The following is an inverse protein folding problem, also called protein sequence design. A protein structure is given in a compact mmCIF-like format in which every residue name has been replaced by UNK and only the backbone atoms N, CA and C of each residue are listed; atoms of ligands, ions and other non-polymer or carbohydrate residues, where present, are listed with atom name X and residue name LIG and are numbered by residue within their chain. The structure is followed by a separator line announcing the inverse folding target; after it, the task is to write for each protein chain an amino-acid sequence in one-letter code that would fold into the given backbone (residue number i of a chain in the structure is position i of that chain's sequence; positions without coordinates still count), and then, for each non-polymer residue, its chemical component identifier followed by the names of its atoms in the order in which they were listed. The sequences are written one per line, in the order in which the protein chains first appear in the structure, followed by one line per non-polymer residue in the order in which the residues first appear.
data_IF_435210558876
#
_entry.id   IF_435210558876
#
_cell.length_a   1.000
_cell.length_b   1.000
_cell.length_c   1.000
_cell.angle_alpha   90.00
_cell.angle_beta   90.00
_cell.angle_gamma   90.00
#
_symmetry.space_group_name_H-M   'P 1'
#
loop_
_entity.id
_entity.type
_entity.pdbx_description
1 polymer ?
#
# COMPACT_ATOMS: atom_id res chain seq x y z
N UNK A 1 19.61 9.72 -12.17
CA UNK A 1 20.34 8.50 -11.79
C UNK A 1 21.19 7.97 -13.38
N UNK A 2 22.37 7.76 -13.20
CA UNK A 2 23.33 6.63 -14.15
C UNK A 2 23.00 5.25 -14.09
N UNK A 3 23.03 4.65 -15.09
CA UNK A 3 22.83 3.23 -15.40
C UNK A 3 23.96 3.04 -15.85
N UNK A 4 25.18 2.60 -14.88
CA UNK A 4 26.53 2.54 -15.30
C UNK A 4 26.71 0.73 -15.85
N UNK A 5 26.46 -0.32 -15.15
CA UNK A 5 25.94 -1.37 -16.19
C UNK A 5 25.80 -2.08 -16.90
N UNK A 6 24.58 -1.41 -17.05
CA UNK A 6 23.93 -1.44 -18.94
C UNK A 6 24.51 -0.93 -19.35
N UNK A 7 25.33 0.41 -19.37
CA UNK A 7 25.74 1.20 -20.32
C UNK A 7 27.15 0.78 -20.81
N UNK A 8 27.48 0.26 -19.72
CA UNK A 8 28.72 -0.84 -20.12
C UNK A 8 28.40 -2.52 -20.93
N UNK A 9 27.39 -2.95 -20.89
CA UNK A 9 27.05 -3.87 -21.50
C UNK A 9 27.67 -5.15 -20.39
N UNK A 10 27.49 -4.63 -19.34
CA UNK A 10 28.01 -6.07 -17.61
C UNK A 10 26.99 -6.81 -17.46
N UNK A 11 25.59 -6.60 -18.08
CA UNK A 11 24.57 -7.25 -18.26
C UNK A 11 24.04 -7.98 -19.49
N UNK A 12 23.36 -9.13 -18.92
CA UNK A 12 23.05 -10.25 -20.31
C UNK A 12 21.42 -9.66 -21.09
N UNK A 13 21.21 -9.16 -19.63
CA UNK A 13 19.67 -8.49 -20.32
C UNK A 13 19.40 -7.00 -19.39
N UNK A 14 18.72 -5.83 -19.65
CA UNK A 14 18.60 -4.77 -18.78
C UNK A 14 17.44 -4.95 -17.91
N UNK A 15 17.36 -6.74 -16.88
CA UNK A 15 16.87 -6.48 -15.90
C UNK A 15 17.11 -7.23 -14.52
N UNK A 16 16.61 -6.57 -13.34
CA UNK A 16 17.22 -7.40 -12.25
C UNK A 16 16.08 -8.26 -11.37
N UNK A 17 16.72 -9.18 -10.80
CA UNK A 17 15.38 -9.61 -10.09
C UNK A 17 16.28 -10.21 -8.55
N UNK A 18 15.18 -10.32 -7.22
CA UNK A 18 15.31 -10.28 -5.89
C UNK A 18 14.53 -12.35 -5.57
N UNK A 19 15.50 -12.61 -5.02
CA UNK A 19 14.46 -13.37 -4.53
C UNK A 19 15.28 -13.47 -2.98
N UNK A 20 14.04 -13.36 -2.01
CA UNK A 20 14.25 -12.90 -0.60
C UNK A 20 13.74 -14.35 0.08
N UNK A 21 14.47 -14.97 0.75
CA UNK A 21 14.31 -16.26 1.44
C UNK A 21 13.36 -15.60 3.11
N UNK A 22 12.41 -16.20 3.47
CA UNK A 22 11.65 -15.89 4.81
C UNK A 22 11.76 -16.66 5.71
N UNK A 23 12.54 -17.78 5.95
CA UNK A 23 13.50 -19.00 6.66
C UNK A 23 14.32 -18.28 7.47
N UNK A 24 14.15 -17.55 8.19
CA UNK A 24 15.11 -17.36 9.49
C UNK A 24 15.75 -18.68 10.00
N UNK A 25 17.09 -18.48 9.54
CA UNK A 25 18.29 -19.28 10.40
C UNK A 25 18.50 -20.45 8.87
N UNK A 26 18.09 -20.63 8.29
CA UNK A 26 18.42 -21.86 7.43
C UNK A 26 18.73 -21.21 5.86
N UNK A 27 19.38 -21.67 5.75
CA UNK A 27 20.20 -22.14 4.25
C UNK A 27 20.58 -20.30 3.98
N UNK A 28 20.45 -19.96 2.87
CA UNK A 28 20.88 -18.42 2.07
C UNK A 28 19.35 -17.70 2.22
N UNK A 29 19.89 -16.71 2.70
CA UNK A 29 18.96 -15.67 2.87
C UNK A 29 18.03 -14.76 1.58
N UNK A 30 18.73 -14.96 0.79
CA UNK A 30 18.13 -14.36 -0.91
C UNK A 30 19.61 -14.47 -1.63
N UNK A 31 19.04 -13.69 -2.59
CA UNK A 31 19.90 -13.63 -4.10
C UNK A 31 19.09 -12.60 -5.00
N UNK A 32 19.92 -11.92 -5.13
CA UNK A 32 20.27 -10.67 -6.40
C UNK A 32 20.66 -10.97 -7.61
N UNK A 33 19.97 -10.91 -8.72
CA UNK A 33 20.37 -11.17 -10.24
C UNK A 33 20.70 -9.82 -11.17
N UNK A 34 21.51 -9.76 -11.18
CA UNK A 34 21.48 -8.67 -12.50
C UNK A 34 21.60 -9.20 -13.90
N UNK A 35 20.83 -8.99 -14.80
CA UNK A 35 20.96 -9.28 -16.12
C UNK A 35 19.90 -10.71 -16.56
N UNK A 36 19.34 -11.01 -15.52
CA UNK A 36 18.57 -12.38 -15.63
C UNK A 36 17.55 -12.61 -14.86
N UNK A 37 17.03 -13.97 -14.78
CA UNK A 37 16.45 -14.36 -13.72
C UNK A 37 16.76 -16.10 -13.36
N UNK A 38 16.49 -16.22 -12.21
CA UNK A 38 16.94 -17.81 -11.85
C UNK A 38 15.82 -18.27 -11.82
N UNK A 39 15.45 -19.48 -12.58
CA UNK A 39 14.52 -20.37 -12.54
C UNK A 39 13.98 -20.96 -11.28
N UNK A 40 15.10 -21.35 -10.66
CA UNK A 40 15.09 -21.95 -9.06
C UNK A 40 14.17 -21.22 -8.31
N UNK A 41 14.28 -20.03 -8.34
CA UNK A 41 13.73 -19.16 -7.11
C UNK A 41 12.54 -18.43 -7.75
N UNK A 42 11.42 -19.22 -8.41
CA UNK A 42 10.11 -18.79 -8.78
C UNK A 42 9.80 -20.44 -9.25
N UNK A 43 8.13 -20.27 -9.55
CA UNK A 43 7.06 -21.38 -10.25
C UNK A 43 6.33 -20.69 -10.93
N UNK A 44 5.94 -21.08 -11.83
CA UNK A 44 5.57 -20.95 -12.98
C UNK A 44 5.67 -19.07 -13.65
N UNK A 45 4.67 -18.49 -14.52
CA UNK A 45 5.24 -17.50 -15.32
C UNK A 45 5.02 -16.41 -14.64
N UNK A 46 6.11 -15.04 -14.85
CA UNK A 46 5.96 -13.48 -14.10
C UNK A 46 4.68 -12.88 -14.81
N UNK A 47 3.46 -12.61 -14.01
CA UNK A 47 3.13 -11.41 -14.07
C UNK A 47 3.72 -9.99 -14.45
N UNK A 48 3.84 -9.26 -15.94
CA UNK A 48 4.51 -7.95 -15.84
C UNK A 48 3.49 -6.75 -15.89
N UNK A 49 3.55 -5.67 -14.74
CA UNK A 49 2.85 -4.53 -14.85
C UNK A 49 3.49 -3.41 -15.25
N UNK A 50 3.15 -2.68 -15.76
CA UNK A 50 4.17 -1.51 -16.49
C UNK A 50 4.20 -0.34 -15.28
N UNK A 51 5.66 -0.02 -15.37
CA UNK A 51 5.39 1.35 -14.20
C UNK A 51 4.64 2.08 -14.73
N UNK A 52 3.93 2.86 -13.93
CA UNK A 52 3.49 4.16 -13.83
C UNK A 52 3.56 5.50 -13.62
N UNK A 53 4.50 5.62 -12.76
CA UNK A 53 5.47 6.53 -12.47
C UNK A 53 7.09 6.11 -12.19
N UNK A 54 7.93 6.81 -13.34
CA UNK A 54 9.33 6.94 -13.21
C UNK A 54 9.96 7.51 -12.36
N UNK A 55 11.02 6.96 -11.31
CA UNK A 55 11.37 7.47 -10.20
C UNK A 55 11.62 6.58 -9.10
N UNK A 56 10.26 5.89 -8.77
CA UNK A 56 10.26 4.44 -8.29
C UNK A 56 10.17 3.44 -9.02
N UNK A 57 10.18 1.88 -8.42
CA UNK A 57 9.17 0.89 -9.34
C UNK A 57 7.67 1.29 -9.04
N UNK A 58 7.06 1.61 -9.31
CA UNK A 58 5.79 2.11 -9.02
C UNK A 58 4.95 1.00 -10.18
N UNK A 59 4.18 0.76 -9.66
CA UNK A 59 2.68 -0.05 -10.67
C UNK A 59 1.50 0.67 -10.16
N UNK A 60 0.72 0.37 -11.16
CA UNK A 60 -0.99 0.06 -10.65
C UNK A 60 -1.28 -0.88 -9.90
N UNK A 61 -1.67 -1.33 -9.05
CA UNK A 61 -2.31 -2.54 -7.92
C UNK A 61 -3.88 -2.30 -8.02
N UNK A 62 -4.48 -3.18 -8.52
CA UNK A 62 -5.87 -3.57 -8.01
C UNK A 62 -6.65 -3.44 -6.28
N UNK A 63 -7.28 -4.02 -5.98
CA UNK A 63 -8.18 -4.19 -4.83
C UNK A 63 -7.35 -4.76 -3.49
N UNK A 64 -7.79 -4.35 -2.59
CA UNK A 64 -6.66 -5.03 -1.09
C UNK A 64 -8.08 -6.08 -0.44
N UNK A 65 -7.82 -7.46 -0.66
CA UNK A 65 -8.69 -8.36 -0.01
C UNK A 65 -8.65 -8.85 1.18
N UNK A 66 -9.54 -8.72 2.53
CA UNK A 66 -9.33 -9.36 3.54
C UNK A 66 -10.28 -10.66 3.81
N UNK A 67 -9.75 -11.25 3.84
CA UNK A 67 -10.54 -12.84 3.58
C UNK A 67 -11.21 -13.41 2.45
N UNK A 68 -10.93 -12.63 1.17
CA UNK A 68 -11.63 -12.89 0.07
C UNK A 68 -12.71 -11.62 -0.33
N UNK A 69 -12.91 -10.71 1.37
CA UNK A 69 -13.55 -9.52 0.92
C UNK A 69 -12.56 -8.45 0.77
N UNK A 70 -13.32 -7.42 0.00
CA UNK A 70 -12.84 -5.96 -0.44
C UNK A 70 -13.13 -4.92 0.50
N UNK A 71 -11.90 -4.60 0.29
CA UNK A 71 -11.85 -3.23 1.80
C UNK A 71 -12.15 -2.15 1.41
N UNK A 72 -12.63 -1.66 0.04
CA UNK A 72 -13.60 -1.22 -0.68
C UNK A 72 -12.63 0.68 -1.20
N UNK A 73 -11.31 0.39 -0.63
CA UNK A 73 -10.32 1.82 -0.38
C UNK A 73 -9.67 1.41 -1.63
N UNK A 74 -9.08 0.77 -2.14
CA UNK A 74 -8.35 0.25 -3.48
C UNK A 74 -9.26 -0.06 -4.61
N UNK A 75 -10.25 -0.48 -4.63
CA UNK A 75 -11.36 -1.27 -5.79
C UNK A 75 -11.13 -0.67 -6.68
N UNK A 76 -10.99 0.84 -6.92
CA UNK A 76 -10.80 1.79 -8.14
C UNK A 76 -9.40 1.52 -8.49
N UNK A 77 -8.64 1.14 -7.58
CA UNK A 77 -6.87 0.88 -8.34
C UNK A 77 -6.11 1.96 -7.35
N UNK A 78 -5.33 1.68 -6.27
CA UNK A 78 -4.05 2.05 -5.83
C UNK A 78 -2.83 2.22 -6.35
N UNK A 79 -1.75 3.02 -6.09
CA UNK A 79 -0.47 3.07 -6.80
C UNK A 79 0.46 1.89 -5.68
N UNK A 80 0.92 0.90 -5.91
CA UNK A 80 2.35 0.51 -4.85
C UNK A 80 3.25 0.62 -5.48
N UNK A 81 4.47 0.57 -4.74
CA UNK A 81 5.89 0.49 -5.06
C UNK A 81 6.30 -0.70 -4.94
N UNK A 82 7.16 -1.70 -5.47
CA UNK A 82 8.10 -2.62 -5.23
C UNK A 82 9.24 -2.58 -4.44
N UNK A 83 9.60 -2.37 -3.16
CA UNK A 83 10.88 -1.86 -2.33
C UNK A 83 11.44 -2.76 -1.45
N UNK A 84 12.51 -3.54 -2.39
CA UNK A 84 13.52 -4.27 -1.34
C UNK A 84 14.04 -3.63 0.00
N UNK A 85 14.01 -2.34 -0.13
CA UNK A 85 14.69 -1.67 1.02
C UNK A 85 13.95 -1.63 2.31
N UNK A 86 12.18 -2.21 2.24
CA UNK A 86 11.43 -1.89 3.50
C UNK A 86 10.49 -3.68 3.57
N UNK A 87 10.98 -3.95 5.12
CA UNK A 87 10.81 -4.97 5.48
C UNK A 87 9.30 -5.06 5.40
N UNK A 88 8.61 -4.20 6.15
CA UNK A 88 7.01 -4.35 5.99
C UNK A 88 6.22 -3.84 4.66
N UNK A 89 5.23 -4.20 4.75
CA UNK A 89 3.89 -3.28 4.16
C UNK A 89 3.14 -2.91 4.64
N UNK A 90 3.26 -1.21 3.77
CA UNK A 90 3.12 0.01 3.65
C UNK A 90 1.55 0.06 3.06
N UNK A 91 0.78 1.02 4.22
CA UNK A 91 -0.49 1.24 2.98
C UNK A 91 -1.35 2.44 3.65
N UNK A 92 -2.18 2.67 3.31
CA UNK A 92 -3.64 3.70 3.91
C UNK A 92 -3.62 2.98 5.14
N UNK A 93 -3.85 4.15 6.18
CA UNK A 93 -4.35 3.35 7.34
C UNK A 93 -5.35 2.96 7.70
N UNK A 94 -6.54 3.76 7.02
CA UNK A 94 -7.91 2.94 6.72
C UNK A 94 -7.60 1.45 6.38
N UNK A 95 -7.08 0.66 5.90
CA UNK A 95 -6.56 -0.69 5.20
C UNK A 95 -5.91 -1.70 6.15
N UNK A 96 -5.06 -0.81 6.98
CA UNK A 96 -4.29 -1.36 7.62
C UNK A 96 -5.09 -1.51 8.97
N UNK A 97 -5.70 -0.59 9.82
CA UNK A 97 -6.56 -0.90 11.14
C UNK A 97 -7.62 -1.70 10.52
N UNK A 98 -8.50 -2.08 9.19
CA UNK A 98 -9.40 -2.86 9.15
C UNK A 98 -8.83 -4.50 8.81
N UNK A 99 -7.31 -4.72 8.20
CA UNK A 99 -6.16 -5.66 8.41
C UNK A 99 -6.24 -6.27 10.34
N UNK A 100 -5.71 -5.18 11.17
CA UNK A 100 -5.38 -5.34 12.56
C UNK A 100 -6.67 -5.22 13.08
N UNK A 101 -7.89 -5.55 12.71
CA UNK A 101 -9.08 -5.66 13.60
C UNK A 101 -9.42 -6.92 12.85
N UNK A 102 -9.56 -7.72 11.92
CA UNK A 102 -9.58 -8.90 11.34
C UNK A 102 -8.51 -10.02 11.70
N UNK A 103 -7.46 -9.64 12.18
CA UNK A 103 -6.16 -10.49 12.73
C UNK A 103 -6.04 -10.82 14.27
N UNK A 104 -6.74 -9.49 14.60
CA UNK A 104 -6.45 -9.51 16.38
C UNK A 104 -5.14 -9.01 16.56
N UNK A 105 -4.91 -8.49 15.55
CA UNK A 105 -3.71 -7.34 16.21
C UNK A 105 -3.76 -5.94 16.77
N UNK A 106 -3.33 -5.52 18.57
CA UNK A 106 -3.60 -4.69 18.77
C UNK A 106 -3.04 -3.19 18.13
N UNK A 107 -4.12 -2.99 17.72
CA UNK A 107 -4.08 -1.08 16.84
C UNK A 107 -3.35 -0.18 18.35
N UNK A 108 -2.93 1.14 17.48
CA UNK A 108 -3.01 2.06 18.38
C UNK A 108 -4.06 2.74 18.26
N UNK A 109 -4.63 3.60 19.72
CA UNK A 109 -6.14 3.89 19.63
C UNK A 109 -5.44 5.11 19.61
N UNK A 110 -5.91 5.89 18.34
CA UNK A 110 -6.27 7.37 17.92
C UNK A 110 -7.57 8.07 18.60
N UNK A 111 -6.81 8.91 20.07
CA UNK A 111 -7.86 10.05 20.71
C UNK A 111 -8.50 10.38 20.20
N UNK A 112 -7.80 10.76 18.84
CA UNK A 112 -8.51 11.66 17.58
C UNK A 112 -9.66 11.13 17.10
N UNK A 113 -9.64 10.09 17.02
CA UNK A 113 -10.62 9.30 16.01
C UNK A 113 -11.68 8.87 17.16
N UNK A 114 -11.36 8.51 18.34
CA UNK A 114 -12.89 8.27 19.41
C UNK A 114 -13.15 9.53 19.79
N UNK A 115 -12.67 10.97 19.30
CA UNK A 115 -13.48 11.98 19.50
C UNK A 115 -14.63 12.39 18.31
N UNK A 116 -13.70 12.24 17.48
CA UNK A 116 -14.53 12.10 16.12
C UNK A 116 -15.75 11.13 16.25
N UNK A 117 -15.30 9.89 16.35
CA UNK A 117 -16.54 8.95 16.44
C UNK A 117 -17.85 9.67 17.48
N UNK A 118 -17.31 9.58 19.17
CA UNK A 118 -18.13 10.45 19.63
C UNK A 118 -18.70 11.87 19.60
N UNK A 119 -18.29 12.29 18.99
CA UNK A 119 -18.90 13.60 18.46
C UNK A 119 -20.03 13.90 17.35
N UNK A 120 -19.29 12.97 16.30
CA UNK A 120 -19.58 13.58 14.90
C UNK A 120 -20.56 12.51 14.27
N UNK A 121 -20.25 10.78 15.29
CA UNK A 121 -20.22 9.42 14.23
C UNK A 121 -22.31 9.38 13.60
N UNK A 122 -22.66 9.58 14.70
CA UNK A 122 -24.37 9.61 14.65
C UNK A 122 -24.56 10.94 13.16
N UNK A 123 -24.32 11.93 13.22
CA UNK A 123 -24.33 13.19 12.02
C UNK A 123 -23.49 12.25 10.78
N UNK A 124 -22.30 12.06 10.99
CA UNK A 124 -22.21 11.15 9.68
C UNK A 124 -22.83 9.79 9.38
N UNK A 125 -22.78 9.40 9.89
CA UNK A 125 -23.93 8.34 9.63
C UNK A 125 -25.54 8.38 9.23
N UNK A 126 -25.78 9.53 9.88
CA UNK A 126 -27.26 10.30 9.37
C UNK A 126 -26.96 10.75 7.34
N UNK A 127 -25.53 11.69 7.54
CA UNK A 127 -25.70 11.85 6.06
C UNK A 127 -24.97 10.70 4.98
N UNK A 128 -24.78 9.61 5.82
CA UNK A 128 -24.44 8.69 4.75
C UNK A 128 -25.77 8.25 4.48
N UNK A 129 -26.92 7.43 5.48
CA UNK A 129 -27.80 7.21 4.91
C UNK A 129 -28.99 8.36 4.35
N UNK A 130 -28.91 9.38 4.24
CA UNK A 130 -29.20 10.90 3.11
C UNK A 130 -28.76 9.71 1.76
N UNK A 131 -28.18 9.24 1.64
CA UNK A 131 -27.28 9.45 0.48
C UNK A 131 -25.92 10.90 -0.22
N UNK A 132 -26.04 11.09 0.61
CA UNK A 132 -24.78 12.63 0.69
C UNK A 132 -23.07 11.64 0.10
N UNK A 133 -22.60 12.78 -1.16
CA UNK A 133 -21.68 12.15 -1.46
C UNK A 133 -20.40 12.44 0.12
N UNK A 134 -19.29 11.13 0.30
CA UNK A 134 -19.08 10.51 1.68
C UNK A 134 -17.70 11.73 1.63
N UNK A 135 -17.36 12.05 0.34
CA UNK A 135 -16.45 13.18 0.23
C UNK A 135 -16.55 14.70 0.85
N UNK A 136 -18.43 14.78 0.37
CA UNK A 136 -18.26 16.14 1.35
C UNK A 136 -18.94 16.01 2.31
N UNK A 137 -19.25 15.31 3.30
CA UNK A 137 -19.78 14.92 4.86
C UNK A 137 -18.64 15.43 5.49
N UNK A 138 -17.18 15.29 5.08
CA UNK A 138 -16.21 15.87 6.54
C UNK A 138 -16.24 17.69 6.39
N UNK A 139 -16.67 18.10 5.12
CA UNK A 139 -16.56 19.40 5.20
C UNK A 139 -18.05 20.05 5.60
N UNK A 140 -18.96 19.22 5.59
CA UNK A 140 -20.41 19.65 6.10
C UNK A 140 -20.29 19.21 7.48
N UNK A 141 -20.11 18.40 8.19
CA UNK A 141 -19.53 18.68 9.81
C UNK A 141 -18.46 19.50 10.20
N UNK A 142 -17.71 20.10 9.22
CA UNK A 142 -16.88 21.29 9.72
C UNK A 142 -15.59 20.85 9.95
N UNK A 143 -15.10 19.47 9.66
CA UNK A 143 -14.10 18.81 10.30
C UNK A 143 -13.00 18.89 9.19
N UNK A 144 -12.86 19.30 7.56
CA UNK A 144 -12.77 19.29 6.31
C UNK A 144 -12.71 20.95 5.88
N UNK A 145 -11.75 21.43 5.39
CA UNK A 145 -12.04 22.48 4.28
C UNK A 145 -13.01 22.01 3.47
N UNK A 146 -13.21 23.47 2.88
CA UNK A 146 -14.35 22.71 1.40
C UNK A 146 -13.62 22.43 -0.17
N UNK A 147 -12.32 21.43 0.03
CA UNK A 147 -11.68 21.16 -0.87
C UNK A 147 -11.10 20.01 0.01
N UNK A 148 -11.39 19.61 0.88
CA UNK A 148 -11.33 17.64 1.25
C UNK A 148 -9.52 17.39 1.52
N UNK A 149 -9.10 18.29 1.71
CA UNK A 149 -7.30 18.27 1.29
C UNK A 149 -6.35 18.47 2.70
N UNK A 150 -6.95 18.82 3.35
CA UNK A 150 -6.13 19.45 5.10
C UNK A 150 -6.77 19.21 6.01
N UNK A 151 -7.31 18.37 6.74
CA UNK A 151 -7.61 18.16 8.44
C UNK A 151 -6.93 16.73 8.68
N UNK A 152 -5.83 17.30 9.79
CA UNK A 152 -5.10 16.47 10.66
C UNK A 152 -4.23 15.92 9.91
N UNK A 153 -2.40 16.62 10.46
CA UNK A 153 -1.53 16.18 9.79
C UNK A 153 -1.41 14.65 10.14
N UNK A 154 -1.49 13.67 9.27
CA UNK A 154 -1.28 11.35 10.07
C UNK A 154 0.36 11.88 10.20
N UNK A 155 0.52 11.75 11.62
CA UNK A 155 1.54 11.01 12.47
C UNK A 155 2.05 9.53 11.24
N UNK A 156 2.95 9.87 10.40
CA UNK A 156 3.71 8.67 9.74
C UNK A 156 4.33 8.26 10.87
N UNK A 157 3.82 7.07 10.55
CA UNK A 157 4.83 5.74 11.50
C UNK A 157 6.47 5.30 10.70
#
# INVERSE_FOLDING_TARGET
CRYNMVSQGLVGSPIFTFWLNRHAGEGQGGEIVFGGIDPNHHNGDHTYVPVTRKGYWQFDMGDVLIGGNSTGLCASRCAAIADSGTSLLSGPTAIITQINEKIGAPGVVSQECKAVVSQYGQRILDLLLKEIEPSKICSLVGLCTPNGTQGVRWCAV
#
